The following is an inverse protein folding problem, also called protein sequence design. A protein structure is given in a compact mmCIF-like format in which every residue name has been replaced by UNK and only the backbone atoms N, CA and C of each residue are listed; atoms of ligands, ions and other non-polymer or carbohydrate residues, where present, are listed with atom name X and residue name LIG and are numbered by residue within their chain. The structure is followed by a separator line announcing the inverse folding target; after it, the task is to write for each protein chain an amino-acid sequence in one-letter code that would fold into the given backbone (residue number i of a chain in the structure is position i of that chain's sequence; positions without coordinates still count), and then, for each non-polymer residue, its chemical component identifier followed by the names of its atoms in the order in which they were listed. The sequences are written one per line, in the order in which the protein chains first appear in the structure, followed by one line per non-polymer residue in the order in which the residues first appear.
data_IF_690862295826
#
_entry.id   IF_690862295826
#
_cell.length_a   1.000
_cell.length_b   1.000
_cell.length_c   1.000
_cell.angle_alpha   90.00
_cell.angle_beta   90.00
_cell.angle_gamma   90.00
#
_symmetry.space_group_name_H-M   'P 1'
#
loop_
_entity.id
_entity.type
_entity.pdbx_description
1 polymer ?
#
# COMPACT_ATOMS: atom_id res chain seq x y z
N UNK A 1 55.51 29.09 8.03
CA UNK A 1 54.79 28.92 9.58
C UNK A 1 53.11 28.99 9.56
N UNK A 2 52.80 27.72 8.89
CA UNK A 2 51.35 27.45 8.78
C UNK A 2 51.05 26.14 8.42
N UNK A 3 50.89 25.22 9.05
CA UNK A 3 49.96 24.32 9.32
C UNK A 3 49.62 23.58 10.25
N UNK A 4 49.26 24.48 11.26
CA UNK A 4 49.09 24.29 12.76
C UNK A 4 47.05 24.23 12.73
N UNK A 5 46.50 24.43 11.63
CA UNK A 5 45.07 24.93 11.74
C UNK A 5 43.97 23.55 11.10
N UNK A 6 44.75 23.12 10.19
CA UNK A 6 43.85 21.94 9.61
C UNK A 6 43.76 20.97 10.66
N UNK A 7 44.43 20.48 11.48
CA UNK A 7 44.78 19.81 12.80
C UNK A 7 43.68 19.84 13.71
N UNK A 8 43.15 21.13 14.39
CA UNK A 8 41.98 21.35 15.70
C UNK A 8 41.04 21.12 14.62
N UNK A 9 40.77 20.95 12.88
CA UNK A 9 39.11 20.20 12.89
C UNK A 9 38.65 19.29 12.30
N UNK A 10 40.30 18.17 12.43
CA UNK A 10 39.96 16.88 12.16
C UNK A 10 38.90 16.13 13.47
N UNK A 11 39.13 16.45 14.30
CA UNK A 11 38.53 15.82 15.68
C UNK A 11 36.97 16.33 15.54
N UNK A 12 36.64 17.53 14.98
CA UNK A 12 35.39 18.22 14.64
C UNK A 12 34.61 17.85 14.07
N UNK A 13 35.01 17.35 12.62
CA UNK A 13 34.80 16.64 11.46
C UNK A 13 33.93 15.21 11.53
N UNK A 14 34.74 14.33 12.47
CA UNK A 14 33.97 13.45 12.99
C UNK A 14 32.86 13.18 13.85
N UNK A 15 33.05 14.33 14.75
CA UNK A 15 31.39 14.44 15.36
C UNK A 15 30.35 15.01 14.75
N UNK A 16 30.48 15.82 13.81
CA UNK A 16 29.48 16.50 13.20
C UNK A 16 29.16 15.16 11.93
N UNK A 17 29.83 14.52 11.45
CA UNK A 17 29.72 13.35 10.58
C UNK A 17 29.02 12.35 11.49
N UNK A 18 29.13 11.77 12.20
CA UNK A 18 28.62 10.49 13.66
C UNK A 18 27.20 11.19 13.76
N UNK A 19 27.26 12.50 13.96
CA UNK A 19 25.88 12.71 14.54
C UNK A 19 24.83 12.69 13.03
N UNK A 20 25.34 13.11 11.79
CA UNK A 20 24.69 13.25 10.73
C UNK A 20 24.12 11.55 10.08
N UNK A 21 25.06 11.43 10.69
CA UNK A 21 24.85 9.68 9.97
C UNK A 21 23.22 9.50 10.85
N UNK A 22 23.62 9.30 12.46
CA UNK A 22 22.48 9.36 13.11
C UNK A 22 20.83 9.40 12.69
N UNK A 23 21.63 10.74 12.34
CA UNK A 23 19.92 12.28 11.76
C UNK A 23 19.40 11.31 10.94
N UNK A 24 20.37 11.00 9.85
CA UNK A 24 19.86 10.77 8.74
C UNK A 24 19.26 8.66 8.90
N UNK A 25 20.10 7.94 9.86
CA UNK A 25 19.18 6.69 9.97
C UNK A 25 18.12 7.06 10.56
N UNK A 26 17.79 7.79 11.29
CA UNK A 26 16.32 8.23 12.35
C UNK A 26 15.52 8.26 11.05
N UNK A 27 16.21 9.31 10.06
CA UNK A 27 15.11 10.00 8.82
C UNK A 27 14.72 7.93 8.06
N UNK A 28 15.51 7.74 7.81
CA UNK A 28 15.47 6.25 6.94
C UNK A 28 14.71 5.35 7.81
N UNK A 29 14.51 5.51 8.79
CA UNK A 29 13.64 4.41 9.66
C UNK A 29 12.29 4.79 9.61
N UNK A 30 12.15 6.44 9.47
CA UNK A 30 10.83 6.78 9.55
C UNK A 30 10.02 6.75 7.65
N UNK A 31 11.06 6.96 7.04
CA UNK A 31 10.64 6.65 5.62
C UNK A 31 10.43 5.35 5.23
N UNK A 32 10.88 4.00 5.64
CA UNK A 32 10.27 2.72 5.93
C UNK A 32 8.55 2.72 5.89
N UNK A 33 9.24 2.98 7.60
CA UNK A 33 8.08 2.87 8.28
C UNK A 33 6.26 3.59 7.27
N UNK A 34 6.49 4.80 7.12
CA UNK A 34 5.57 5.40 6.51
C UNK A 34 5.68 4.81 4.87
N UNK A 35 6.07 4.57 4.39
CA UNK A 35 6.79 3.96 2.98
C UNK A 35 6.18 2.95 2.81
N UNK A 36 5.86 1.81 3.86
CA UNK A 36 4.95 0.64 4.03
C UNK A 36 3.66 0.93 4.11
N UNK A 37 2.71 1.90 4.55
CA UNK A 37 1.33 2.32 4.66
C UNK A 37 1.52 2.77 3.26
N UNK A 38 2.05 3.37 2.98
CA UNK A 38 1.51 4.39 1.38
C UNK A 38 1.58 2.94 0.34
N UNK A 39 2.59 2.18 0.51
CA UNK A 39 2.40 1.38 -0.63
C UNK A 39 1.19 0.14 -0.74
N UNK A 40 0.50 0.09 0.78
CA UNK A 40 -0.49 -1.13 0.99
C UNK A 40 -1.67 -0.05 0.65
N UNK A 41 -1.84 1.28 0.30
CA UNK A 41 -2.53 2.14 0.18
C UNK A 41 -2.95 1.68 -1.39
N UNK A 42 -1.54 2.13 -2.16
CA UNK A 42 -1.60 1.82 -3.48
C UNK A 42 -2.02 0.23 -4.32
N UNK A 43 -1.58 -0.45 -3.37
CA UNK A 43 -2.21 -1.75 -3.60
C UNK A 43 -3.61 -2.32 -3.58
N UNK A 44 -4.09 -1.39 -2.47
CA UNK A 44 -5.33 -1.80 -1.97
C UNK A 44 -6.40 -1.20 -3.03
N UNK A 45 -6.14 0.41 -4.26
CA UNK A 45 -6.43 0.64 -4.64
C UNK A 45 -6.79 0.28 -6.13
N UNK A 46 -5.26 -0.70 -6.30
CA UNK A 46 -4.65 -1.57 -8.05
C UNK A 46 -5.73 -2.52 -7.70
N UNK A 47 -6.22 -3.30 -6.77
CA UNK A 47 -7.15 -4.26 -6.25
C UNK A 47 -8.21 -3.93 -6.62
N UNK A 48 -9.17 -2.49 -5.62
CA UNK A 48 -10.38 -1.99 -6.21
C UNK A 48 -10.85 -1.93 -7.87
N UNK A 49 -9.87 -1.18 -8.58
CA UNK A 49 -9.75 -0.68 -9.86
C UNK A 49 -9.26 -2.04 -10.85
N UNK A 50 -8.76 -3.17 -10.33
CA UNK A 50 -8.42 -4.55 -11.32
C UNK A 50 -10.05 -5.19 -10.97
N UNK A 51 -10.56 -5.52 -9.87
CA UNK A 51 -12.08 -6.19 -9.48
C UNK A 51 -13.14 -5.05 -10.27
N UNK A 52 -13.32 -3.85 -10.36
CA UNK A 52 -14.25 -2.93 -10.99
C UNK A 52 -13.84 -3.27 -12.51
N UNK A 53 -12.51 -3.26 -13.46
CA UNK A 53 -12.17 -3.48 -14.71
C UNK A 53 -13.27 -4.87 -14.59
N UNK A 54 -12.45 -6.02 -13.77
CA UNK A 54 -13.21 -7.68 -14.29
C UNK A 54 -14.90 -7.39 -14.41
N UNK A 55 -15.39 -6.85 -13.51
CA UNK A 55 -16.82 -6.66 -13.68
C UNK A 55 -17.87 -6.34 -14.67
N UNK A 56 -16.87 -5.00 -14.87
CA UNK A 56 -17.15 -3.83 -16.22
C UNK A 56 -16.95 -4.89 -17.55
N UNK A 57 -15.81 -5.61 -18.04
CA UNK A 57 -15.63 -6.67 -18.42
C UNK A 57 -16.41 -6.85 -18.84
N UNK A 58 -17.34 -8.16 -18.06
CA UNK A 58 -18.01 -9.20 -18.17
C UNK A 58 -19.64 -8.26 -18.25
N UNK A 59 -19.83 -7.24 -17.66
CA UNK A 59 -20.94 -6.36 -18.22
C UNK A 59 -21.44 -6.43 -19.97
N UNK A 60 -19.92 -6.17 -20.71
CA UNK A 60 -20.04 -5.36 -21.92
C UNK A 60 -19.70 -6.87 -22.55
N UNK A 61 -19.65 -8.14 -22.26
CA UNK A 61 -19.03 -9.45 -22.98
C UNK A 61 -20.65 -10.18 -23.24
N UNK A 62 -20.87 -10.83 -22.48
CA UNK A 62 -21.88 -11.46 -22.27
C UNK A 62 -23.36 -10.92 -21.65
N UNK A 63 -24.68 -11.70 -21.62
CA UNK A 63 -26.13 -11.07 -20.86
C UNK A 63 -25.30 -11.62 -19.53
N UNK A 64 -24.43 -10.80 -18.69
CA UNK A 64 -24.12 -11.08 -17.45
C UNK A 64 -25.14 -11.14 -16.22
N UNK A 65 -25.57 -12.31 -15.81
CA UNK A 65 -26.15 -12.40 -14.41
C UNK A 65 -25.42 -11.76 -13.11
N UNK A 66 -26.21 -11.09 -11.86
CA UNK A 66 -25.65 -10.45 -10.95
C UNK A 66 -24.40 -11.72 -10.39
N UNK A 67 -24.22 -12.77 -10.23
CA UNK A 67 -23.84 -14.01 -9.98
C UNK A 67 -22.18 -14.19 -10.67
N UNK A 68 -22.42 -13.97 -11.73
CA UNK A 68 -21.41 -13.93 -12.53
C UNK A 68 -20.38 -13.03 -12.51
N UNK A 69 -20.84 -11.89 -12.61
CA UNK A 69 -20.10 -10.23 -12.45
C UNK A 69 -19.36 -10.01 -11.07
N UNK A 70 -20.16 -10.95 -9.86
CA UNK A 70 -19.83 -10.62 -9.02
C UNK A 70 -18.91 -11.46 -8.48
N UNK A 71 -18.88 -12.70 -9.21
CA UNK A 71 -17.54 -13.80 -8.44
C UNK A 71 -16.28 -13.33 -9.47
N UNK A 72 -16.53 -13.12 -10.69
CA UNK A 72 -15.26 -12.87 -11.37
C UNK A 72 -14.27 -11.07 -11.02
N UNK A 73 -15.35 -10.52 -10.04
CA UNK A 73 -14.94 -9.33 -9.66
C UNK A 73 -14.00 -9.61 -8.80
N UNK A 74 -15.10 -10.18 -7.92
CA UNK A 74 -14.01 -11.03 -6.70
C UNK A 74 -12.88 -11.63 -6.80
N UNK A 75 -12.97 -12.44 -7.60
CA UNK A 75 -11.98 -13.33 -7.93
C UNK A 75 -10.71 -12.51 -8.50
N UNK A 76 -10.73 -11.17 -9.05
CA UNK A 76 -9.57 -10.60 -10.01
C UNK A 76 -9.13 -9.59 -8.71
N UNK A 77 -10.50 -9.30 -7.85
CA UNK A 77 -9.84 -8.07 -6.31
C UNK A 77 -8.97 -9.48 -5.62
N UNK A 78 -9.38 -10.66 -5.15
CA UNK A 78 -8.51 -11.39 -4.39
C UNK A 78 -7.03 -11.89 -5.01
N UNK A 79 -6.76 -11.59 -6.03
CA UNK A 79 -5.58 -12.04 -6.53
C UNK A 79 -4.64 -10.96 -6.73
N UNK A 80 -5.21 -9.42 -6.55
CA UNK A 80 -4.47 -8.16 -6.36
C UNK A 80 -4.30 -7.63 -4.73
N UNK A 81 -5.15 -8.57 -3.98
CA UNK A 81 -4.99 -8.16 -2.53
C UNK A 81 -3.45 -8.58 -1.86
N UNK A 82 -3.21 -7.70 -0.96
CA UNK A 82 -1.72 -7.88 -0.38
C UNK A 82 -2.20 -9.16 0.97
N UNK A 83 -1.35 -10.39 0.76
CA UNK A 83 -1.52 -11.07 1.66
C UNK A 83 -1.68 -10.93 2.88
N UNK A 84 -1.34 -9.87 3.68
CA UNK A 84 -1.22 -9.51 4.87
C UNK A 84 -3.04 -9.49 4.88
N UNK A 85 -3.71 -9.06 4.23
CA UNK A 85 -5.15 -8.85 3.94
C UNK A 85 -5.79 -10.44 3.16
N UNK A 86 -5.74 -11.10 4.28
CA UNK A 86 -6.44 -12.91 3.94
C UNK A 86 -7.84 -12.25 4.54
N UNK A 87 -8.91 -12.12 3.66
CA UNK A 87 -10.22 -12.38 3.93
C UNK A 87 -10.64 -13.27 5.42
N UNK A 88 -11.08 -12.67 6.93
CA UNK A 88 -11.26 -13.65 7.47
C UNK A 88 -12.88 -14.40 7.15
N UNK A 89 -12.76 -15.36 7.70
CA UNK A 89 -13.92 -16.05 7.11
C UNK A 89 -15.18 -15.21 7.33
N UNK A 90 -15.75 -15.14 5.87
CA UNK A 90 -16.85 -13.86 5.84
C UNK A 90 -17.73 -13.74 7.07
N UNK A 91 -17.50 -12.41 7.63
CA UNK A 91 -18.68 -11.68 8.46
C UNK A 91 -19.53 -11.63 7.34
N UNK A 92 -20.92 -12.07 7.32
CA UNK A 92 -21.93 -12.27 6.10
C UNK A 92 -21.93 -10.84 5.90
N UNK A 93 -21.09 -10.34 4.31
CA UNK A 93 -21.87 -9.29 3.60
C UNK A 93 -22.95 -9.46 3.63
N UNK A 94 -23.80 -7.94 4.19
CA UNK A 94 -25.02 -8.14 4.20
C UNK A 94 -25.11 -7.86 2.80
N UNK A 95 -25.50 -9.23 1.87
CA UNK A 95 -26.22 -8.73 0.75
C UNK A 95 -26.97 -7.23 0.79
N UNK A 96 -26.66 -6.38 0.18
CA UNK A 96 -28.19 -5.58 0.14
C UNK A 96 -29.58 -6.17 0.22
N UNK A 97 -30.30 -6.09 0.69
CA UNK A 97 -31.50 -6.01 1.31
C UNK A 97 -31.98 -5.10 -0.01
N UNK A 98 -32.57 -5.97 -0.93
CA UNK A 98 -33.56 -4.89 -1.87
C UNK A 98 -34.65 -4.41 -1.10
N UNK A 99 -34.82 -2.93 -1.77
CA UNK A 99 -35.31 -1.90 -0.77
C UNK A 99 -36.99 -2.39 -0.76
N UNK A 100 -37.48 -2.87 0.35
CA UNK A 100 -38.84 -3.58 0.48
C UNK A 100 -40.01 -2.51 -0.21
N UNK A 101 -40.44 -2.78 -1.01
CA UNK A 101 -41.46 -2.14 -1.97
C UNK A 101 -42.52 -2.30 -1.32
N UNK A 102 -43.25 -0.76 -0.73
CA UNK A 102 -44.18 -1.01 -0.23
C UNK A 102 -45.60 -0.53 -1.45
#
# INVERSE_FOLDING_TARGET
MHAAWLRKQSGQAVVIVAVAVLVLAGILALALDGGGIYLDKRQLQNAADSGALAGAELLMAVPATYPSIHNQAVGNLLKNLPSRISPEPASPVPCAAPPART
#
